data_IF_862116551183
#
_entry.id   IF_862116551183
#
_cell.length_a   1.000
_cell.length_b   1.000
_cell.length_c   1.000
_cell.angle_alpha   90.00
_cell.angle_beta   90.00
_cell.angle_gamma   90.00
#
_symmetry.space_group_name_H-M   'P 1'
#
loop_
_entity.id
_entity.type
_entity.pdbx_description
1 polymer ?
#
# COMPACT_ATOMS: atom_id res chain seq x y z
N UNK A 1 -18.33 30.70 -64.65
CA UNK A 1 -19.74 29.60 -65.08
C UNK A 1 -20.65 29.92 -63.52
N UNK A 2 -21.86 30.24 -63.77
CA UNK A 2 -22.52 30.48 -62.65
C UNK A 2 -23.37 29.45 -62.07
N UNK A 3 -23.75 29.66 -60.61
CA UNK A 3 -24.62 29.24 -59.96
C UNK A 3 -25.29 27.21 -59.92
N UNK A 4 -25.76 26.67 -58.72
CA UNK A 4 -27.00 27.39 -57.66
C UNK A 4 -26.34 26.93 -56.19
N UNK A 5 -27.09 27.61 -55.54
CA UNK A 5 -28.42 27.67 -54.46
C UNK A 5 -28.28 26.49 -53.70
N UNK A 6 -28.02 26.05 -52.41
CA UNK A 6 -29.20 27.32 -51.55
C UNK A 6 -30.33 26.99 -51.55
N UNK A 7 -30.55 25.86 -50.48
CA UNK A 7 -31.98 25.78 -49.58
C UNK A 7 -32.05 24.39 -48.97
N UNK A 8 -32.08 23.95 -47.72
CA UNK A 8 -33.00 24.09 -46.86
C UNK A 8 -33.93 22.96 -46.51
N UNK A 9 -34.30 22.47 -45.33
CA UNK A 9 -34.87 21.95 -44.55
C UNK A 9 -35.02 20.54 -45.12
N UNK A 10 -35.47 19.41 -44.11
CA UNK A 10 -36.12 19.09 -42.59
C UNK A 10 -36.12 17.96 -42.61
N UNK A 11 -36.18 17.57 -41.10
CA UNK A 11 -36.96 16.13 -40.49
C UNK A 11 -35.64 14.90 -40.82
N UNK A 12 -34.77 14.64 -39.42
CA UNK A 12 -35.30 13.44 -39.30
C UNK A 12 -34.77 13.50 -38.23
N UNK A 13 -35.56 13.80 -36.78
CA UNK A 13 -35.60 12.96 -35.49
C UNK A 13 -36.06 11.51 -35.78
N UNK A 14 -35.92 11.33 -34.42
CA UNK A 14 -35.66 9.74 -33.98
C UNK A 14 -34.95 8.85 -34.79
N UNK A 15 -33.60 8.32 -33.80
CA UNK A 15 -33.84 7.12 -32.87
C UNK A 15 -33.12 7.46 -31.70
N UNK A 16 -34.23 7.86 -30.60
CA UNK A 16 -33.65 7.30 -29.68
C UNK A 16 -33.54 5.76 -29.71
N UNK A 17 -32.67 5.30 -28.62
CA UNK A 17 -32.54 4.11 -28.26
C UNK A 17 -31.47 2.98 -28.93
N UNK A 18 -29.94 3.10 -28.24
CA UNK A 18 -29.88 1.98 -27.62
C UNK A 18 -28.03 2.23 -27.51
N UNK A 19 -27.50 1.99 -26.67
CA UNK A 19 -26.16 1.35 -25.79
C UNK A 19 -25.68 2.40 -24.72
N UNK A 20 -25.83 1.29 -23.93
CA UNK A 20 -25.29 1.55 -22.98
C UNK A 20 -24.05 0.59 -22.93
N UNK A 21 -22.57 1.32 -22.73
CA UNK A 21 -21.52 0.63 -22.37
C UNK A 21 -20.29 1.91 -21.96
N UNK A 22 -19.80 1.91 -20.91
CA UNK A 22 -18.93 2.71 -20.05
C UNK A 22 -18.19 3.63 -21.26
N UNK A 23 -18.02 4.86 -20.44
CA UNK A 23 -16.74 5.94 -20.62
C UNK A 23 -15.38 5.04 -20.71
N UNK A 24 -14.81 4.69 -21.66
CA UNK A 24 -13.34 4.30 -21.61
C UNK A 24 -12.52 5.04 -22.30
N UNK A 25 -12.26 6.65 -21.98
CA UNK A 25 -10.88 6.89 -22.62
C UNK A 25 -10.15 7.21 -21.14
N UNK A 26 -9.20 6.11 -21.11
CA UNK A 26 -8.31 5.86 -20.24
C UNK A 26 -7.38 4.88 -21.57
N UNK A 27 -6.84 5.83 -22.65
CA UNK A 27 -6.13 5.30 -23.39
C UNK A 27 -5.28 6.07 -23.55
N UNK A 28 -4.22 6.84 -22.39
CA UNK A 28 -3.01 7.33 -22.27
C UNK A 28 -1.73 6.36 -21.50
N UNK A 29 -2.66 5.18 -20.76
CA UNK A 29 -1.29 4.26 -19.94
C UNK A 29 -1.20 3.05 -20.08
N UNK A 30 -1.34 2.94 -21.85
CA UNK A 30 -0.61 1.53 -22.61
C UNK A 30 0.87 1.55 -22.62
N UNK A 31 0.91 2.53 -23.05
CA UNK A 31 2.06 2.58 -24.00
C UNK A 31 3.63 2.33 -23.21
N UNK A 32 3.21 2.32 -22.15
CA UNK A 32 4.75 2.72 -20.84
C UNK A 32 4.70 1.17 -20.09
N UNK A 33 3.44 0.83 -19.98
CA UNK A 33 3.78 -0.57 -19.40
C UNK A 33 4.54 -1.58 -19.95
N UNK A 34 4.96 -1.72 -21.47
CA UNK A 34 5.35 -2.80 -22.16
C UNK A 34 6.49 -3.03 -22.14
N UNK A 35 6.83 -1.61 -22.19
CA UNK A 35 8.63 -1.31 -22.04
C UNK A 35 9.25 -1.39 -20.89
N UNK A 36 8.16 -1.39 -19.71
CA UNK A 36 8.96 -1.46 -18.17
C UNK A 36 8.91 -3.53 -18.01
N UNK A 37 7.96 -4.42 -18.96
CA UNK A 37 8.48 -5.33 -19.06
C UNK A 37 9.55 -6.44 -19.48
N UNK A 38 10.66 -5.19 -19.99
CA UNK A 38 11.46 -5.54 -21.05
C UNK A 38 12.82 -5.26 -20.61
N UNK A 39 13.18 -4.64 -19.17
CA UNK A 39 14.14 -4.21 -18.68
C UNK A 39 14.12 -4.54 -17.51
N UNK A 40 14.44 -5.24 -16.42
CA UNK A 40 14.73 -5.79 -14.70
C UNK A 40 15.57 -4.65 -14.06
N UNK A 41 15.03 -3.28 -14.02
CA UNK A 41 15.53 -1.91 -13.51
C UNK A 41 14.73 -2.42 -12.14
N UNK A 42 14.93 -2.80 -11.08
CA UNK A 42 14.88 -2.54 -9.68
C UNK A 42 14.12 -1.83 -9.35
N UNK A 43 12.82 -2.31 -8.67
CA UNK A 43 11.80 -2.21 -8.00
C UNK A 43 12.47 -1.22 -7.03
N UNK A 44 12.11 0.23 -6.84
CA UNK A 44 12.66 1.08 -5.94
C UNK A 44 11.65 1.24 -5.06
N UNK A 45 12.71 1.45 -3.77
CA UNK A 45 12.29 1.12 -2.23
C UNK A 45 10.34 1.58 -2.20
N UNK A 46 10.48 2.92 -2.59
CA UNK A 46 9.41 4.01 -2.92
C UNK A 46 8.21 2.60 -4.20
N UNK A 47 8.06 2.69 -4.89
CA UNK A 47 7.13 1.48 -5.59
C UNK A 47 6.90 0.28 -4.70
N UNK A 48 7.70 -0.37 -3.80
CA UNK A 48 7.11 -1.24 -2.92
C UNK A 48 6.22 -0.59 -1.46
N UNK A 49 6.67 0.44 -1.00
CA UNK A 49 5.57 1.57 -0.34
C UNK A 49 4.82 1.82 -0.47
N UNK A 50 4.37 2.17 -1.92
CA UNK A 50 2.83 2.62 -2.32
C UNK A 50 2.29 1.54 -3.26
N UNK A 51 2.89 -0.17 -2.51
CA UNK A 51 2.01 -1.14 -3.10
C UNK A 51 0.41 -1.14 -2.57
N UNK A 52 -0.22 -1.26 -2.68
CA UNK A 52 -1.84 -1.88 -2.37
C UNK A 52 -1.85 -2.81 -1.58
N UNK A 53 -2.79 -2.85 -0.39
CA UNK A 53 -2.69 -4.08 0.60
C UNK A 53 -4.45 -3.95 0.36
N UNK A 54 -5.07 -4.84 -0.10
CA UNK A 54 -6.75 -5.34 0.22
C UNK A 54 -6.86 -6.00 1.28
N UNK A 55 -8.07 -5.26 2.29
CA UNK A 55 -7.68 -5.99 3.51
C UNK A 55 -9.47 -5.93 4.16
N UNK A 56 -10.15 -6.60 3.94
CA UNK A 56 -11.68 -6.03 4.59
C UNK A 56 -12.50 -5.46 3.82
N UNK A 57 -12.19 -5.27 2.47
CA UNK A 57 -12.70 -4.53 1.85
C UNK A 57 -12.67 -3.16 1.57
N UNK A 58 -11.13 -2.74 2.12
CA UNK A 58 -10.33 -1.23 2.00
C UNK A 58 -9.00 -1.44 1.62
N UNK A 59 -8.63 -0.45 0.46
CA UNK A 59 -7.55 -0.30 0.02
C UNK A 59 -6.83 0.77 1.03
N UNK A 60 -5.25 0.07 0.90
CA UNK A 60 -4.36 1.07 1.41
C UNK A 60 -3.02 1.22 1.10
N UNK A 61 -2.36 2.15 1.45
CA UNK A 61 -0.71 1.10 0.64
C UNK A 61 -0.09 1.21 1.96
N UNK A 62 1.19 0.26 1.93
CA UNK A 62 2.06 -0.06 2.97
C UNK A 62 2.57 0.94 3.53
N UNK A 63 3.04 1.96 2.77
CA UNK A 63 3.22 3.51 3.26
C UNK A 63 2.25 4.26 4.41
N UNK A 64 0.88 4.22 3.94
CA UNK A 64 -0.28 4.64 4.57
C UNK A 64 -0.23 3.74 6.42
N UNK A 65 -0.34 2.66 5.80
CA UNK A 65 -0.64 1.11 6.95
C UNK A 65 0.58 1.35 7.81
N UNK A 66 1.92 1.47 8.06
CA UNK A 66 2.98 1.93 8.64
C UNK A 66 2.83 3.43 9.42
N UNK A 67 3.11 4.21 8.77
CA UNK A 67 3.04 5.36 9.01
C UNK A 67 1.91 5.75 10.11
N UNK A 68 0.90 5.27 9.73
CA UNK A 68 -0.48 5.15 11.02
C UNK A 68 0.11 4.62 12.25
N UNK A 69 0.61 3.28 12.10
CA UNK A 69 0.60 2.76 13.53
C UNK A 69 2.13 2.88 14.22
N UNK A 70 3.10 3.69 13.64
CA UNK A 70 4.12 3.54 13.83
C UNK A 70 4.95 5.70 14.01
N UNK A 71 5.44 5.38 14.95
CA UNK A 71 6.38 6.77 14.70
C UNK A 71 7.24 6.76 14.32
N UNK A 72 8.10 7.98 13.63
CA UNK A 72 9.59 8.12 13.29
C UNK A 72 9.90 7.49 12.16
N UNK A 73 9.34 6.74 11.02
CA UNK A 73 9.01 5.89 10.00
C UNK A 73 10.00 5.84 9.29
N UNK A 74 11.26 4.64 8.73
CA UNK A 74 12.42 4.78 8.06
C UNK A 74 12.29 3.38 7.58
N UNK A 75 12.94 3.54 6.10
CA UNK A 75 12.76 2.92 4.92
C UNK A 75 13.78 2.60 4.40
N UNK A 76 14.29 1.38 4.96
CA UNK A 76 15.34 0.33 4.19
C UNK A 76 14.97 -0.96 3.22
N UNK A 77 16.09 -0.87 2.46
CA UNK A 77 15.37 -1.91 1.38
C UNK A 77 16.77 -2.53 0.56
N UNK A 78 16.43 -4.31 0.43
CA UNK A 78 17.44 -5.09 -0.21
C UNK A 78 17.25 -6.12 -0.82
N UNK A 79 17.48 -6.13 -2.08
CA UNK A 79 17.30 -7.35 -2.97
C UNK A 79 17.99 -8.04 -2.58
N UNK A 80 17.50 -9.42 -2.50
CA UNK A 80 17.85 -10.77 -2.69
C UNK A 80 17.79 -11.57 -3.68
N UNK A 81 18.49 -11.97 -4.96
CA UNK A 81 18.15 -12.61 -6.25
C UNK A 81 16.56 -11.97 -6.86
N UNK A 82 15.32 -12.71 -6.93
CA UNK A 82 14.18 -12.82 -7.19
C UNK A 82 13.29 -11.89 -5.59
N UNK A 83 13.72 -12.12 -5.04
CA UNK A 83 13.39 -11.41 -3.77
C UNK A 83 13.28 -9.62 -3.41
N UNK A 84 12.46 -9.38 -3.04
CA UNK A 84 12.56 -8.13 -2.83
C UNK A 84 12.47 -7.84 -0.76
N UNK A 85 13.29 -7.29 -0.56
CA UNK A 85 12.83 -7.19 1.15
C UNK A 85 12.73 -5.61 1.30
N UNK A 86 11.46 -5.32 1.80
CA UNK A 86 11.43 -3.90 2.36
C UNK A 86 11.21 -4.24 4.09
N UNK A 87 12.54 -3.31 4.82
CA UNK A 87 12.59 -3.21 6.25
C UNK A 87 11.56 -1.55 6.63
N UNK A 88 11.14 -1.79 7.65
CA UNK A 88 9.81 -0.55 7.87
C UNK A 88 11.06 -0.52 9.24
N UNK A 89 11.77 0.56 9.71
CA UNK A 89 11.71 0.57 11.28
C UNK A 89 11.14 2.14 11.54
N UNK A 90 10.44 1.66 12.95
CA UNK A 90 9.52 2.75 13.48
C UNK A 90 10.08 2.86 15.11
N UNK A 91 9.42 3.56 15.58
CA UNK A 91 9.30 4.01 17.12
C UNK A 91 7.99 3.65 17.48
N UNK A 92 7.57 2.69 18.66
CA UNK A 92 6.48 2.52 19.33
C UNK A 92 5.75 3.39 19.43
N UNK A 93 4.14 3.24 19.41
CA UNK A 93 3.15 3.64 20.08
C UNK A 93 2.05 2.78 20.33
N UNK A 94 0.88 3.72 21.00
CA UNK A 94 -0.11 3.29 21.52
C UNK A 94 -0.92 3.03 19.78
N UNK A 95 -1.74 2.09 19.69
CA UNK A 95 -1.99 1.19 20.64
C UNK A 95 -1.36 -0.41 20.40
N UNK A 96 -0.23 -0.23 19.73
CA UNK A 96 0.59 -1.36 18.89
C UNK A 96 1.16 -2.39 19.92
N UNK A 97 0.52 -3.54 19.90
CA UNK A 97 0.93 -4.50 21.05
C UNK A 97 0.50 -4.05 22.40
N UNK A 98 -0.85 -3.89 22.40
CA UNK A 98 -1.54 -3.33 23.66
C UNK A 98 -2.02 -4.82 24.74
N UNK A 99 -1.93 -6.20 23.95
CA UNK A 99 -2.31 -7.62 24.17
C UNK A 99 -0.74 -7.63 25.34
N UNK A 100 0.25 -7.25 25.27
CA UNK A 100 1.49 -7.46 26.46
C UNK A 100 1.30 -7.24 27.43
N UNK A 101 0.19 -5.85 27.67
CA UNK A 101 0.14 -5.94 29.08
C UNK A 101 1.14 -5.05 29.57
N UNK A 102 1.82 -4.12 28.87
CA UNK A 102 3.09 -3.58 29.40
C UNK A 102 2.38 -2.46 30.75
N UNK A 103 3.41 -2.38 31.57
CA UNK A 103 3.51 -1.24 32.41
C UNK A 103 3.28 -0.03 32.03
N UNK A 104 2.93 1.18 32.42
CA UNK A 104 2.81 2.82 32.07
C UNK A 104 4.68 3.17 31.77
N UNK A 105 5.47 2.63 32.90
CA UNK A 105 6.93 2.67 32.70
C UNK A 105 7.20 2.15 31.75
N UNK A 106 7.04 1.02 30.83
CA UNK A 106 7.43 0.33 29.73
C UNK A 106 7.12 1.12 28.70
N UNK A 107 5.89 1.13 28.39
CA UNK A 107 4.90 2.00 27.63
C UNK A 107 5.75 3.24 27.28
N UNK A 108 6.04 4.32 28.01
CA UNK A 108 6.74 5.65 28.26
C UNK A 108 8.45 5.43 27.30
N UNK A 109 9.10 4.45 28.37
CA UNK A 109 10.03 3.73 27.45
C UNK A 109 9.97 3.55 26.18
N UNK A 110 9.21 2.30 25.81
CA UNK A 110 9.12 2.31 24.33
C UNK A 110 8.75 3.58 23.65
N UNK A 111 7.74 4.25 23.82
CA UNK A 111 7.15 5.50 23.36
C UNK A 111 8.84 6.43 22.76
N UNK A 112 9.64 6.45 23.39
CA UNK A 112 11.07 7.36 23.25
C UNK A 112 11.93 6.36 22.83
N UNK A 113 12.45 4.78 23.15
CA UNK A 113 13.46 3.63 22.61
C UNK A 113 13.03 2.91 22.05
N UNK A 114 11.49 2.50 21.86
CA UNK A 114 11.30 1.09 21.54
C UNK A 114 11.37 1.35 20.00
N UNK A 115 12.14 0.25 19.46
CA UNK A 115 12.33 -0.20 18.29
C UNK A 115 11.76 -1.12 17.55
N UNK A 116 10.67 -1.28 16.78
CA UNK A 116 10.45 -1.45 15.76
C UNK A 116 11.11 -2.11 14.45
N UNK A 117 11.20 -3.00 14.28
CA UNK A 117 11.75 -3.33 12.70
C UNK A 117 10.82 -4.76 11.79
N UNK A 118 9.75 -4.47 11.23
CA UNK A 118 8.94 -4.80 10.06
C UNK A 118 9.58 -5.34 8.51
N UNK A 119 9.87 -6.46 8.61
CA UNK A 119 10.48 -7.10 7.11
C UNK A 119 9.18 -8.05 6.48
N UNK A 120 9.37 -7.14 5.41
CA UNK A 120 7.87 -7.73 3.72
C UNK A 120 8.88 -7.93 2.56
N UNK A 121 8.72 -9.19 2.53
CA UNK A 121 8.98 -9.67 1.71
C UNK A 121 8.40 -9.94 0.43
N UNK A 122 8.76 -9.67 -0.60
CA UNK A 122 8.32 -9.24 -2.20
C UNK A 122 8.43 -10.18 -3.41
N UNK A 123 7.98 -10.60 -4.01
CA UNK A 123 8.41 -12.03 -4.58
C UNK A 123 7.42 -11.06 -6.44
N UNK A 124 8.12 -11.06 -7.39
CA UNK A 124 7.11 -10.12 -8.75
C UNK A 124 6.04 -9.46 -8.31
N UNK A 125 6.74 -8.23 -7.64
CA UNK A 125 5.80 -6.97 -7.14
C UNK A 125 4.75 -7.19 -6.02
N UNK A 126 5.00 -8.51 -5.67
CA UNK A 126 3.80 -8.91 -4.76
C UNK A 126 3.76 -9.14 -3.66
N UNK A 127 3.48 -8.47 -2.30
CA UNK A 127 3.55 -8.90 -1.02
C UNK A 127 3.37 -10.45 -0.85
N UNK A 128 4.49 -11.00 -0.38
CA UNK A 128 4.27 -12.74 0.54
C UNK A 128 3.61 -12.23 1.97
N UNK A 129 2.22 -12.18 2.49
CA UNK A 129 1.71 -12.36 3.70
C UNK A 129 2.38 -13.43 4.75
N UNK A 130 2.69 -14.42 4.33
CA UNK A 130 3.15 -15.32 5.38
C UNK A 130 4.72 -14.85 6.07
N UNK A 131 5.17 -13.80 4.79
CA UNK A 131 7.03 -13.88 5.48
C UNK A 131 7.19 -12.78 5.77
N UNK A 132 5.94 -11.79 6.32
CA UNK A 132 5.31 -10.82 7.05
C UNK A 132 6.44 -11.06 8.55
N UNK A 133 7.44 -10.16 8.76
CA UNK A 133 8.41 -10.64 10.42
C UNK A 133 7.85 -9.30 10.99
N UNK A 134 8.18 -8.97 12.34
CA UNK A 134 8.71 -7.73 13.08
C UNK A 134 9.09 -8.61 14.35
N UNK A 135 10.58 -7.53 14.60
CA UNK A 135 10.80 -7.70 16.14
C UNK A 135 10.48 -6.16 16.53
N UNK A 136 9.72 -6.40 17.77
CA UNK A 136 10.08 -5.06 19.06
C UNK A 136 11.17 -4.82 20.30
N UNK A 137 11.75 -4.51 20.23
CA UNK A 137 12.63 -4.49 21.38
C UNK A 137 12.92 -3.33 22.52
N UNK A 138 12.89 -3.53 23.81
CA UNK A 138 13.37 -2.64 24.82
C UNK A 138 14.50 -2.27 25.22
N UNK A 139 15.29 -1.88 24.64
CA UNK A 139 16.91 -1.61 25.05
C UNK A 139 17.47 -3.44 24.52
N UNK A 140 17.64 -3.89 25.35
CA UNK A 140 18.68 -5.56 24.86
C UNK A 140 17.24 -6.43 24.78
N UNK A 141 16.32 -6.25 25.37
CA UNK A 141 15.10 -7.65 25.64
C UNK A 141 14.06 -7.05 24.45
N UNK A 142 14.09 -8.50 23.50
CA UNK A 142 13.59 -8.71 22.67
C UNK A 142 12.14 -8.94 23.71
N UNK A 143 10.85 -8.04 22.70
CA UNK A 143 9.47 -8.25 23.57
C UNK A 143 8.47 -8.64 22.44
N UNK A 144 8.91 -9.05 21.57
CA UNK A 144 7.93 -9.30 20.13
C UNK A 144 8.81 -9.88 18.94
N UNK A 145 8.88 -10.94 18.43
CA UNK A 145 9.40 -11.25 17.74
C UNK A 145 8.92 -13.00 17.13
N UNK A 146 7.78 -12.21 15.55
CA UNK A 146 6.30 -12.94 15.32
C UNK A 146 6.98 -12.88 13.69
N UNK A 147 6.25 -13.82 13.02
CA UNK A 147 6.37 -13.85 11.56
C UNK A 147 5.27 -14.60 11.30
N UNK A 148 4.60 -14.25 10.10
CA UNK A 148 3.33 -14.60 9.06
C UNK A 148 2.53 -13.89 9.04
N UNK A 149 1.12 -14.32 8.16
CA UNK A 149 0.70 -13.63 7.63
C UNK A 149 -0.73 -13.06 8.89
N UNK A 150 -0.86 -13.50 9.93
CA UNK A 150 -1.40 -13.09 11.21
C UNK A 150 -1.06 -12.01 11.50
N UNK A 151 0.56 -11.58 11.65
CA UNK A 151 1.10 -10.32 12.28
C UNK A 151 0.89 -9.15 11.11
N UNK A 152 0.24 -9.26 9.63
CA UNK A 152 0.08 -8.29 8.73
C UNK A 152 -1.46 -7.99 8.88
N UNK A 153 -2.25 -9.16 9.15
CA UNK A 153 -3.30 -9.23 9.81
C UNK A 153 -3.83 -7.99 10.87
N UNK A 154 -2.57 -8.13 11.49
CA UNK A 154 -2.78 -7.59 13.57
C UNK A 154 -2.80 -6.00 12.58
N UNK A 155 -1.14 -5.63 11.90
CA UNK A 155 -1.26 -4.12 11.68
C UNK A 155 -2.46 -3.96 10.43
N UNK A 156 -2.95 -4.50 10.11
CA UNK A 156 -4.03 -3.95 9.01
C UNK A 156 -5.26 -3.84 9.99
N UNK A 157 -5.49 -4.53 11.18
CA UNK A 157 -6.82 -4.35 11.72
C UNK A 157 -6.85 -3.25 12.79
N UNK A 158 -5.15 -3.12 13.44
CA UNK A 158 -4.77 -1.77 14.07
C UNK A 158 -4.86 -0.74 12.98
N UNK A 159 -4.77 -0.55 11.99
CA UNK A 159 -4.45 0.06 11.05
C UNK A 159 -5.92 0.99 10.52
N UNK A 160 -6.71 -0.01 10.37
CA UNK A 160 -8.18 0.14 10.08
C UNK A 160 -9.27 0.94 11.64
N UNK A 161 -8.29 0.11 12.58
CA UNK A 161 -9.11 1.11 13.71
C UNK A 161 -8.71 2.78 13.99
N UNK A 162 -7.23 2.90 14.14
CA UNK A 162 -7.13 4.10 13.34
C UNK A 162 -7.23 5.08 12.43
N UNK A 163 -7.95 4.66 11.39
CA UNK A 163 -8.47 4.92 10.21
C UNK A 163 -9.45 5.73 10.48
N UNK A 164 -10.50 4.85 11.26
CA UNK A 164 -11.99 5.35 11.32
C UNK A 164 -11.69 5.82 12.56
N UNK A 165 -10.74 6.63 13.23
CA UNK A 165 -11.13 7.04 14.51
C UNK A 165 -10.60 9.03 13.90
N UNK A 166 -10.07 9.08 12.72
CA UNK A 166 -9.41 10.61 12.15
C UNK A 166 -11.17 10.95 11.44
#
# INVERSE_FOLDING_TARGET
MRKYHLFIAVVCSIFLLSGCSSIKDAISGIQTQAEKAKSGLTIDAFSLRESEIEYKGATFTVEELFKTILRDVQWEYEKNQDEHLLMVKGTWQEPLFDDLQLTDKQKEELSTTGKILIQLIFENDRLIPDQTAVTMKLKEKTLVDEKGEEILHYFCDLYLKEYKQQ
#
